data_IF_335122661206
#
_entry.id   IF_335122661206
#
_cell.length_a   1.000
_cell.length_b   1.000
_cell.length_c   1.000
_cell.angle_alpha   90.00
_cell.angle_beta   90.00
_cell.angle_gamma   90.00
#
_symmetry.space_group_name_H-M   'P 1'
#
loop_
_entity.id
_entity.type
_entity.pdbx_description
1 polymer ?
#
# COMPACT_ATOMS: atom_id res chain seq x y z
N UNK A 1 11.79 -18.02 -10.98
CA UNK A 1 11.29 -17.01 -12.49
C UNK A 1 10.59 -17.66 -13.24
N UNK A 2 10.26 -18.63 -14.02
CA UNK A 2 9.51 -19.37 -14.90
C UNK A 2 7.87 -18.92 -14.26
N UNK A 3 7.49 -19.46 -12.96
CA UNK A 3 6.40 -19.35 -12.20
C UNK A 3 5.78 -17.77 -11.96
N UNK A 4 6.44 -16.95 -11.88
CA UNK A 4 6.59 -15.40 -11.75
C UNK A 4 5.53 -15.18 -12.54
N UNK A 5 6.26 -15.53 -14.16
CA UNK A 5 6.05 -14.87 -15.41
C UNK A 5 4.59 -16.08 -15.80
N UNK A 6 4.11 -16.64 -15.25
CA UNK A 6 2.81 -17.72 -15.62
C UNK A 6 1.34 -17.19 -14.57
N UNK A 7 1.94 -16.63 -13.89
CA UNK A 7 0.37 -15.97 -12.66
C UNK A 7 0.39 -14.55 -13.48
N UNK A 8 1.15 -14.16 -14.10
CA UNK A 8 0.81 -12.98 -14.78
C UNK A 8 0.07 -12.37 -16.12
N UNK A 9 -0.52 -14.08 -16.51
CA UNK A 9 -1.25 -14.12 -17.68
C UNK A 9 -2.47 -14.42 -17.75
N UNK A 10 -2.82 -14.46 -16.40
CA UNK A 10 -4.19 -15.07 -16.14
C UNK A 10 -5.19 -13.90 -16.19
N UNK A 11 -5.51 -13.16 -16.20
CA UNK A 11 -6.58 -11.84 -16.01
C UNK A 11 -6.47 -11.28 -17.44
N UNK A 12 -7.89 -10.98 -17.98
CA UNK A 12 -8.39 -10.08 -19.33
C UNK A 12 -8.53 -8.97 -18.85
N UNK A 13 -6.72 -8.18 -18.87
CA UNK A 13 -6.68 -6.83 -18.28
C UNK A 13 -5.69 -6.81 -19.76
N UNK A 14 -6.22 -5.75 -20.39
CA UNK A 14 -5.61 -5.18 -21.70
C UNK A 14 -4.02 -4.77 -21.14
N UNK A 15 -3.38 -5.22 -21.02
CA UNK A 15 -2.01 -5.07 -20.57
C UNK A 15 -1.71 -3.34 -20.58
N UNK A 16 -2.25 -2.67 -22.07
CA UNK A 16 -1.63 -1.33 -22.27
C UNK A 16 -2.71 -0.51 -21.30
N UNK A 17 -3.75 -1.14 -20.40
CA UNK A 17 -4.20 -0.18 -19.65
C UNK A 17 -4.01 -0.17 -18.43
N UNK A 18 -3.11 -1.75 -17.89
CA UNK A 18 -2.04 -2.00 -16.37
C UNK A 18 -0.62 -1.10 -17.00
N UNK A 19 -0.41 -0.52 -17.75
CA UNK A 19 0.95 -0.12 -18.54
C UNK A 19 0.88 1.52 -17.71
N UNK A 20 -0.45 1.86 -18.54
CA UNK A 20 -0.85 3.49 -17.84
C UNK A 20 -0.45 3.73 -16.68
N UNK A 21 -1.00 2.83 -15.80
CA UNK A 21 -0.97 3.52 -14.38
C UNK A 21 0.56 3.12 -13.98
N UNK A 22 1.35 2.83 -14.60
CA UNK A 22 2.78 2.52 -13.86
C UNK A 22 3.74 4.22 -14.57
N UNK A 23 3.14 4.56 -15.63
CA UNK A 23 3.35 5.78 -16.08
C UNK A 23 3.07 7.09 -15.46
N UNK A 24 1.30 7.22 -14.56
CA UNK A 24 1.27 7.77 -13.86
C UNK A 24 2.19 7.51 -12.17
N UNK A 25 2.49 6.29 -11.87
CA UNK A 25 3.35 6.23 -11.34
C UNK A 25 4.79 6.74 -10.80
N UNK A 26 4.99 6.95 -12.03
CA UNK A 26 6.60 7.31 -12.60
C UNK A 26 6.64 9.05 -12.51
N UNK A 27 5.37 9.68 -13.07
CA UNK A 27 5.35 10.74 -12.69
C UNK A 27 4.87 11.37 -11.58
N UNK A 28 4.12 10.47 -11.03
CA UNK A 28 4.38 11.02 -9.21
C UNK A 28 5.29 10.72 -8.61
N UNK A 29 6.64 9.83 -9.07
CA UNK A 29 7.59 9.74 -8.20
C UNK A 29 7.13 8.46 -7.12
N UNK A 30 6.60 8.11 -7.53
CA UNK A 30 5.67 6.66 -6.56
C UNK A 30 7.24 5.63 -7.01
N UNK A 31 7.64 5.41 -8.38
CA UNK A 31 7.91 4.33 -8.69
C UNK A 31 9.16 4.99 -9.38
N UNK A 32 10.34 4.22 -9.73
CA UNK A 32 11.57 5.00 -10.41
C UNK A 32 12.01 3.59 -11.26
N UNK A 33 12.62 4.18 -12.40
CA UNK A 33 13.18 2.88 -13.34
C UNK A 33 14.29 2.61 -12.57
N UNK A 34 15.06 1.35 -12.73
CA UNK A 34 16.33 1.50 -12.05
C UNK A 34 16.97 0.49 -12.99
N UNK A 35 18.50 0.42 -13.32
CA UNK A 35 19.51 -0.51 -14.30
C UNK A 35 20.51 -0.81 -13.13
N UNK A 36 20.28 -2.27 -13.77
CA UNK A 36 21.16 -3.40 -13.10
C UNK A 36 20.69 -4.50 -12.10
N UNK A 37 21.32 -5.38 -11.72
CA UNK A 37 21.24 -6.36 -10.51
C UNK A 37 21.65 -5.55 -9.37
N UNK A 38 21.10 -5.05 -8.43
CA UNK A 38 21.65 -4.94 -7.06
C UNK A 38 22.30 -6.00 -6.08
N UNK A 39 22.99 -6.24 -5.69
CA UNK A 39 23.54 -7.55 -4.62
C UNK A 39 22.78 -7.81 -3.67
N UNK A 40 21.62 -6.69 -3.18
CA UNK A 40 20.77 -6.76 -1.94
C UNK A 40 19.62 -7.03 -2.30
N UNK A 41 18.53 -7.39 -3.27
CA UNK A 41 17.28 -6.97 -3.57
C UNK A 41 16.41 -7.89 -3.34
N UNK A 42 14.85 -7.81 -3.32
CA UNK A 42 13.94 -8.60 -3.34
C UNK A 42 12.57 -8.08 -4.46
N UNK A 43 12.41 -8.63 -5.16
CA UNK A 43 11.66 -8.67 -6.26
C UNK A 43 9.84 -9.01 -5.61
N UNK A 44 9.64 -8.41 -5.57
CA UNK A 44 7.44 -8.14 -5.30
C UNK A 44 6.78 -8.38 -6.79
N UNK A 45 6.15 -10.15 -7.01
CA UNK A 45 5.28 -10.51 -8.04
C UNK A 45 4.48 -9.40 -7.84
N UNK A 46 3.74 -8.91 -8.66
CA UNK A 46 2.71 -7.97 -8.48
C UNK A 46 1.47 -8.93 -9.49
N UNK A 47 0.29 -8.46 -9.89
CA UNK A 47 -0.97 -8.46 -10.65
C UNK A 47 -2.21 -7.52 -10.61
N UNK A 48 -2.70 -7.31 -11.48
CA UNK A 48 -4.03 -6.53 -12.10
C UNK A 48 -4.79 -6.62 -11.56
N UNK A 49 -6.04 -5.95 -10.57
CA UNK A 49 -6.83 -6.54 -9.75
C UNK A 49 -8.00 -5.11 -10.34
N UNK A 50 -9.00 -6.00 -11.55
CA UNK A 50 -9.99 -4.82 -12.29
C UNK A 50 -11.35 -4.76 -11.14
N UNK A 51 -12.07 -3.75 -11.06
CA UNK A 51 -13.07 -3.25 -10.18
C UNK A 51 -13.46 -2.90 -11.18
N UNK A 52 -14.49 -3.47 -12.45
CA UNK A 52 -15.47 -2.74 -13.19
C UNK A 52 -16.51 -1.96 -12.18
N UNK A 53 -16.74 -2.23 -11.23
CA UNK A 53 -17.45 -1.08 -10.74
C UNK A 53 -17.11 -0.19 -9.91
N UNK A 54 -15.42 0.49 -10.13
CA UNK A 54 -15.03 1.47 -9.24
C UNK A 54 -14.82 2.59 -10.13
N UNK A 55 -15.80 3.52 -9.91
CA UNK A 55 -15.86 5.18 -10.25
C UNK A 55 -14.62 5.56 -10.67
N UNK A 56 -13.53 5.13 -9.55
CA UNK A 56 -12.29 6.09 -9.72
C UNK A 56 -10.80 5.27 -9.87
N UNK A 57 -10.93 4.10 -9.94
CA UNK A 57 -9.97 3.23 -9.97
C UNK A 57 -10.30 1.98 -10.94
N UNK A 58 -10.08 2.44 -12.01
CA UNK A 58 -10.49 0.60 -12.41
C UNK A 58 -10.28 -0.40 -12.56
N UNK A 59 -8.29 -0.07 -12.35
CA UNK A 59 -7.04 -1.43 -12.10
C UNK A 59 -6.40 -0.79 -10.99
N UNK A 60 -6.28 -1.67 -9.90
CA UNK A 60 -5.74 -1.44 -9.14
C UNK A 60 -4.24 -2.69 -9.11
N UNK A 61 -3.18 -2.11 -9.02
CA UNK A 61 -1.96 -3.21 -8.75
C UNK A 61 -1.75 -3.80 -7.35
N UNK A 62 -2.19 -5.26 -7.09
CA UNK A 62 -1.74 -5.37 -6.17
C UNK A 62 0.06 -6.62 -6.32
N UNK A 63 0.57 -6.10 -4.89
CA UNK A 63 1.74 -6.65 -4.77
C UNK A 63 1.70 -7.66 -3.78
N UNK A 64 2.31 -9.27 -4.14
CA UNK A 64 2.44 -9.86 -2.81
C UNK A 64 3.84 -10.23 -2.38
N UNK A 65 3.74 -10.10 -1.35
CA UNK A 65 5.31 -10.07 -0.64
C UNK A 65 4.82 -10.97 0.56
N UNK A 66 4.03 -11.92 0.11
CA UNK A 66 4.21 -13.34 0.54
C UNK A 66 4.51 -14.78 -0.01
N UNK A 67 4.36 -14.54 -1.25
CA UNK A 67 5.48 -15.08 -2.30
C UNK A 67 6.78 -15.44 -2.00
N UNK A 68 6.61 -16.71 -2.29
CA UNK A 68 7.86 -17.41 -1.74
C UNK A 68 8.19 -18.34 -3.17
N UNK A 69 9.56 -18.42 -2.87
CA UNK A 69 10.27 -19.38 -3.88
C UNK A 69 10.66 -20.52 -2.61
N UNK A 70 10.17 -21.65 -3.12
CA UNK A 70 10.16 -22.75 -2.37
C UNK A 70 11.46 -23.13 -1.66
N UNK A 71 11.41 -23.33 -0.53
CA UNK A 71 12.45 -23.35 0.50
C UNK A 71 13.38 -22.29 0.53
N UNK A 72 12.74 -20.72 0.76
CA UNK A 72 12.74 -19.21 0.54
C UNK A 72 11.64 -18.52 1.44
N UNK A 73 12.63 -17.60 2.30
CA UNK A 73 11.61 -16.65 3.36
C UNK A 73 10.68 -16.09 2.44
N UNK A 74 9.42 -15.47 2.54
CA UNK A 74 9.06 -14.25 1.78
C UNK A 74 9.61 -13.25 2.31
N UNK A 75 9.00 -11.94 1.91
CA UNK A 75 9.62 -10.59 2.39
C UNK A 75 9.04 -10.12 3.28
N UNK A 76 7.34 -10.86 3.75
CA UNK A 76 6.68 -10.91 4.70
C UNK A 76 7.58 -11.65 6.31
N UNK A 77 8.24 -12.41 5.73
CA UNK A 77 8.90 -13.50 6.80
C UNK A 77 10.31 -12.68 7.50
N UNK A 78 10.53 -11.72 6.77
CA UNK A 78 12.01 -11.23 6.77
C UNK A 78 11.93 -9.97 7.29
N UNK A 79 10.65 -9.12 7.22
CA UNK A 79 10.16 -8.22 8.00
C UNK A 79 9.86 -7.98 8.79
N UNK A 80 10.17 -7.47 10.02
CA UNK A 80 9.63 -7.00 11.46
C UNK A 80 8.41 -6.83 11.73
N UNK A 81 7.31 -7.40 12.74
CA UNK A 81 6.62 -7.40 12.56
C UNK A 81 5.59 -6.62 14.00
N UNK A 82 6.00 -5.53 13.15
CA UNK A 82 5.79 -4.52 14.10
C UNK A 82 4.05 -4.59 14.86
N UNK A 83 4.04 -3.67 16.38
CA UNK A 83 3.05 -4.43 16.89
C UNK A 83 1.48 -3.35 16.18
N UNK A 84 0.71 -4.10 16.14
CA UNK A 84 -0.94 -3.67 15.53
C UNK A 84 -1.29 -2.82 16.76
N UNK A 85 -1.18 -1.38 16.02
CA UNK A 85 -1.75 0.11 16.06
C UNK A 85 -3.16 0.14 15.22
N UNK A 86 -3.58 -0.82 14.82
CA UNK A 86 -4.63 -0.57 14.81
C UNK A 86 -5.66 -1.22 15.29
N UNK A 87 -7.10 -0.23 15.76
CA UNK A 87 -8.12 -0.01 16.50
C UNK A 87 -8.99 -1.21 16.40
N UNK A 88 -9.65 -2.07 17.07
CA UNK A 88 -10.66 -3.36 16.80
C UNK A 88 -11.51 -3.02 16.34
N UNK A 89 -12.25 -3.35 15.26
CA UNK A 89 -13.51 -2.61 15.01
C UNK A 89 -14.80 -2.91 15.57
N UNK A 90 -14.80 -3.60 16.80
CA UNK A 90 -15.66 -3.12 17.56
C UNK A 90 -15.62 -2.29 18.28
N UNK A 91 -14.56 -1.86 18.74
CA UNK A 91 -14.34 -0.68 19.89
C UNK A 91 -14.82 0.62 19.11
N UNK A 92 -14.60 0.49 17.60
CA UNK A 92 -14.39 1.63 16.42
C UNK A 92 -16.13 2.04 16.50
N UNK A 93 -17.20 0.37 16.24
CA UNK A 93 -18.07 0.31 16.27
C UNK A 93 -18.97 0.69 17.16
N UNK A 94 -18.52 0.11 19.34
CA UNK A 94 -19.40 0.85 20.01
C UNK A 94 -18.98 2.09 20.28
N UNK A 95 -17.85 2.69 19.84
CA UNK A 95 -18.37 4.17 19.84
C UNK A 95 -18.84 4.76 18.64
N UNK A 96 -18.81 4.74 17.20
CA UNK A 96 -20.04 5.03 16.37
C UNK A 96 -20.98 5.12 16.81
N UNK A 97 -21.73 3.97 17.82
CA UNK A 97 -23.09 3.73 17.70
C UNK A 97 -23.37 4.73 19.17
N UNK A 98 -22.50 5.36 19.70
CA UNK A 98 -22.76 6.36 20.76
C UNK A 98 -23.20 7.55 20.21
N UNK A 99 -22.87 7.95 19.06
CA UNK A 99 -22.87 9.45 18.88
C UNK A 99 -23.83 9.40 17.89
N UNK A 100 -25.10 10.39 18.01
CA UNK A 100 -26.47 11.08 17.44
C UNK A 100 -26.18 10.99 15.99
N UNK A 101 -25.06 11.63 15.73
CA UNK A 101 -24.79 11.55 14.29
C UNK A 101 -23.44 11.21 14.05
N UNK A 102 -23.65 10.46 12.76
CA UNK A 102 -22.19 9.54 12.30
C UNK A 102 -21.94 10.18 10.69
N UNK A 103 -20.19 10.01 11.34
CA UNK A 103 -19.56 10.72 10.25
C UNK A 103 -18.97 9.65 9.88
N UNK A 104 -18.69 9.24 8.63
CA UNK A 104 -18.25 8.00 7.48
C UNK A 104 -17.08 8.81 6.82
N UNK A 105 -16.17 8.74 6.96
CA UNK A 105 -15.35 9.07 5.77
C UNK A 105 -14.82 7.73 5.11
N UNK A 106 -15.51 6.93 4.39
CA UNK A 106 -15.85 5.77 4.20
C UNK A 106 -15.38 5.80 2.86
N UNK A 107 -14.37 7.21 2.23
CA UNK A 107 -13.65 6.78 1.00
C UNK A 107 -12.34 6.18 1.95
N UNK A 108 -11.55 5.44 1.10
CA UNK A 108 -10.15 4.92 1.50
C UNK A 108 -9.48 6.38 0.50
N UNK A 109 -8.69 6.48 1.90
CA UNK A 109 -7.83 7.44 1.89
C UNK A 109 -7.23 7.65 0.76
N UNK A 110 -7.29 8.43 -0.63
CA UNK A 110 -7.03 7.51 -1.71
C UNK A 110 -5.44 7.68 -2.16
N UNK A 111 -4.98 6.94 -1.99
CA UNK A 111 -3.84 6.43 -2.39
C UNK A 111 -2.59 6.94 -0.71
N UNK A 112 -3.47 6.67 0.05
CA UNK A 112 -2.96 7.21 1.69
C UNK A 112 -1.06 6.40 1.83
N UNK A 113 -0.98 5.36 1.47
CA UNK A 113 0.08 4.22 1.90
C UNK A 113 1.12 5.41 0.75
N UNK A 114 1.01 5.82 -0.64
CA UNK A 114 1.70 6.21 -1.63
C UNK A 114 1.96 7.36 -1.04
N UNK A 115 1.09 8.06 -0.03
CA UNK A 115 2.02 9.41 0.39
C UNK A 115 3.11 9.54 1.45
N UNK A 116 3.42 8.13 1.70
CA UNK A 116 4.87 8.07 2.48
C UNK A 116 5.69 7.56 2.20
N UNK A 117 7.20 8.46 2.45
CA UNK A 117 8.23 8.04 1.54
C UNK A 117 9.09 6.82 2.31
N UNK A 118 10.04 5.93 1.08
CA UNK A 118 10.37 5.17 2.07
C UNK A 118 12.07 5.34 2.03
N UNK A 119 12.64 5.40 3.14
CA UNK A 119 14.04 5.76 2.80
C UNK A 119 15.27 4.93 1.64
N UNK A 120 15.93 5.61 1.07
CA UNK A 120 16.12 4.48 -0.22
C UNK A 120 17.37 3.64 0.06
N UNK A 121 17.71 3.08 1.19
CA UNK A 121 18.23 1.48 1.60
C UNK A 121 17.43 0.76 1.65
N UNK A 122 15.90 1.02 1.83
CA UNK A 122 15.11 0.22 1.85
C UNK A 122 14.36 -0.12 0.52
N UNK A 123 14.32 0.45 -0.25
CA UNK A 123 13.38 0.65 -1.68
C UNK A 123 13.92 -0.84 -3.11
N UNK A 124 15.12 -1.07 -2.44
CA UNK A 124 15.49 -2.59 -3.30
C UNK A 124 15.17 -3.71 -3.04
N UNK A 125 14.65 -3.57 -1.94
CA UNK A 125 13.17 -4.75 -1.18
C UNK A 125 11.66 -4.80 -2.35
N UNK A 126 11.91 -3.86 -2.52
CA UNK A 126 10.12 -3.36 -3.00
C UNK A 126 10.68 -3.32 -4.80
N UNK A 127 11.81 -4.06 -5.43
CA UNK A 127 11.48 -4.36 -7.01
C UNK A 127 10.48 -4.66 -7.57
N UNK A 128 10.32 -4.55 -8.87
CA UNK A 128 9.61 -5.38 -9.48
C UNK A 128 9.43 -5.40 -10.90
N UNK A 129 9.65 -6.61 -11.59
CA UNK A 129 9.27 -6.70 -13.37
C UNK A 129 8.01 -5.46 -13.82
N UNK A 130 8.26 -4.72 -14.85
CA UNK A 130 7.74 -4.04 -15.86
C UNK A 130 6.56 -5.34 -16.40
N UNK A 131 5.03 -5.16 -16.41
CA UNK A 131 4.16 -5.71 -17.64
C UNK A 131 5.05 -6.49 -18.76
N UNK A 132 5.62 -6.33 -19.15
CA UNK A 132 6.58 -6.02 -20.77
C UNK A 132 7.36 -7.76 -21.17
N UNK A 133 7.05 -8.03 -22.32
CA UNK A 133 7.58 -9.66 -23.02
C UNK A 133 8.37 -9.35 -23.69
N UNK A 134 8.81 -8.04 -23.74
CA UNK A 134 9.91 -7.59 -24.93
C UNK A 134 11.17 -7.25 -24.07
N UNK A 135 10.93 -6.69 -23.36
CA UNK A 135 12.34 -5.87 -22.79
C UNK A 135 12.07 -5.89 -20.65
N UNK A 136 13.39 -6.29 -20.15
CA UNK A 136 13.21 -7.00 -18.96
C UNK A 136 13.71 -5.05 -18.44
N UNK A 137 12.37 -4.45 -18.01
CA UNK A 137 12.35 -3.37 -17.37
C UNK A 137 11.95 -3.62 -15.88
N UNK A 138 12.58 -3.18 -15.22
CA UNK A 138 12.74 -3.15 -13.34
C UNK A 138 12.32 -1.65 -13.02
N UNK A 139 11.40 -1.70 -12.02
CA UNK A 139 11.00 -0.41 -11.37
C UNK A 139 11.16 -1.01 -9.82
N UNK A 140 11.41 -0.16 -8.74
CA UNK A 140 11.21 0.05 -7.64
C UNK A 140 10.21 1.11 -6.81
N UNK A 141 9.85 0.51 -5.55
CA UNK A 141 8.77 1.37 -5.00
C UNK A 141 9.76 2.62 -4.19
N UNK A 142 9.46 3.85 -4.35
CA UNK A 142 9.70 4.98 -3.78
C UNK A 142 8.95 5.42 -2.26
N UNK A 143 8.10 4.74 -2.13
CA UNK A 143 6.82 4.79 -1.35
C UNK A 143 6.10 3.82 -0.74
N UNK A 144 5.61 3.58 0.42
CA UNK A 144 5.11 2.49 1.37
C UNK A 144 3.91 1.83 0.07
N UNK A 145 4.37 0.61 -0.52
CA UNK A 145 3.60 -0.27 -0.95
C UNK A 145 2.51 -0.61 -0.15
N UNK A 146 1.28 -1.34 -1.18
CA UNK A 146 0.36 -2.16 -0.28
C UNK A 146 0.32 -3.80 -0.73
N UNK A 147 0.29 -4.47 0.10
CA UNK A 147 0.63 -5.37 0.26
C UNK A 147 2.21 -6.01 1.24
N UNK A 148 2.62 -5.08 1.43
CA UNK A 148 3.54 -5.37 2.97
C UNK A 148 2.64 -5.44 3.99
N UNK A 149 3.27 -6.39 4.86
CA UNK A 149 3.09 -6.18 6.39
C UNK A 149 3.59 -5.62 7.29
N UNK A 150 4.50 -4.38 6.84
CA UNK A 150 4.75 -3.04 8.06
C UNK A 150 3.89 -1.80 7.63
N UNK A 151 3.18 -1.99 6.14
CA UNK A 151 2.63 -0.83 5.86
C UNK A 151 1.18 -0.35 6.69
N UNK A 152 0.41 -1.11 7.23
CA UNK A 152 -0.38 -0.74 7.66
C UNK A 152 0.20 0.33 9.17
N UNK A 153 0.77 -0.78 9.96
CA UNK A 153 1.83 0.39 10.56
C UNK A 153 2.41 1.93 10.47
N UNK A 154 3.14 1.49 9.66
CA UNK A 154 3.98 2.95 9.08
C UNK A 154 2.64 3.79 8.78
N UNK A 155 1.65 3.75 8.25
CA UNK A 155 0.32 4.28 7.92
C UNK A 155 -0.09 4.89 9.46
N UNK A 156 -0.39 4.36 10.34
CA UNK A 156 -0.92 4.30 11.37
C UNK A 156 -0.12 5.18 12.16
N UNK A 157 1.33 4.67 12.33
CA UNK A 157 1.98 5.49 13.12
C UNK A 157 2.53 6.82 12.54
N UNK A 158 2.62 6.75 11.60
CA UNK A 158 2.59 8.41 10.79
C UNK A 158 1.10 9.45 11.29
N UNK A 159 -0.27 8.70 11.04
CA UNK A 159 -1.49 9.43 11.19
C UNK A 159 -1.22 9.92 12.72
N UNK A 160 -0.63 9.45 14.05
CA UNK A 160 -0.82 8.72 15.58
C UNK A 160 0.45 10.46 15.43
N UNK A 161 1.33 10.37 14.86
CA UNK A 161 1.85 11.69 14.64
C UNK A 161 1.71 13.01 14.30
N UNK A 162 0.96 13.19 13.25
CA UNK A 162 0.19 13.78 12.62
C UNK A 162 -0.45 14.44 13.67
N UNK A 163 -1.76 13.72 13.80
CA UNK A 163 -2.55 13.78 14.87
C UNK A 163 -2.20 14.06 16.37
N UNK A 164 -1.14 13.87 17.03
CA UNK A 164 -0.17 14.39 18.04
C UNK A 164 0.06 15.99 18.21
N UNK A 165 0.56 16.28 16.81
CA UNK A 165 1.18 17.25 16.47
C UNK A 165 0.22 18.75 16.13
N UNK A 166 -1.01 18.68 15.78
CA UNK A 166 -2.75 19.60 15.51
C UNK A 166 -1.81 20.91 16.26
N UNK A 167 -2.40 22.01 15.58
CA UNK A 167 -2.67 22.91 16.73
C UNK A 167 -3.40 23.48 17.98
N UNK A 168 -3.29 23.68 18.95
CA UNK A 168 -3.77 23.37 20.01
C UNK A 168 -5.43 23.63 19.99
N UNK A 169 -5.69 24.46 19.52
CA UNK A 169 -7.25 24.63 19.31
C UNK A 169 -7.91 23.28 18.62
N UNK A 170 -7.38 22.52 18.04
CA UNK A 170 -7.74 21.10 17.27
C UNK A 170 -6.98 20.01 17.94
N UNK A 171 -6.84 20.52 19.38
CA UNK A 171 -6.62 18.65 20.21
C UNK A 171 -7.20 17.49 20.52
N UNK A 172 -8.61 18.64 20.81
CA UNK A 172 -9.41 17.77 20.89
C UNK A 172 -9.91 16.62 19.61
N UNK A 173 -10.18 17.21 18.49
CA UNK A 173 -10.54 16.99 17.00
C UNK A 173 -9.50 15.90 16.72
N UNK A 174 -8.16 15.78 17.10
CA UNK A 174 -6.79 15.23 17.27
C UNK A 174 -7.32 14.08 17.91
N UNK A 175 -7.42 14.25 19.69
CA UNK A 175 -7.76 13.00 20.32
C UNK A 175 -9.00 12.26 19.23
N UNK A 176 -10.18 12.68 19.17
CA UNK A 176 -11.10 11.78 19.08
C UNK A 176 -10.48 11.27 17.69
N UNK A 177 -9.91 11.91 16.72
CA UNK A 177 -9.69 11.21 15.42
C UNK A 177 -8.91 10.13 15.37
N UNK A 178 -7.66 9.87 15.97
CA UNK A 178 -6.95 8.99 16.86
C UNK A 178 -7.76 7.61 16.89
N UNK A 179 -8.82 7.73 17.45
CA UNK A 179 -9.61 7.01 17.94
C UNK A 179 -10.61 6.08 16.98
N UNK A 180 -10.45 6.90 15.92
CA UNK A 180 -11.54 6.88 14.15
C UNK A 180 -10.97 5.58 13.64
N UNK A 181 -9.55 6.01 13.14
CA UNK A 181 -8.93 5.43 12.31
C UNK A 181 -8.90 3.78 12.75
N UNK A 182 -9.37 3.57 11.07
CA UNK A 182 -9.06 1.65 10.75
C UNK A 182 -8.34 2.21 9.40
N UNK A 183 -6.85 1.59 9.55
CA UNK A 183 -6.22 1.33 8.65
C UNK A 183 -6.24 3.00 7.74
N UNK A 184 -6.36 2.87 6.74
CA UNK A 184 -6.97 3.50 5.48
C UNK A 184 -8.91 4.34 5.55
N UNK A 185 -9.37 3.91 6.61
CA UNK A 185 -10.55 3.98 6.61
C UNK A 185 -10.30 4.95 8.20
N UNK A 186 -11.64 5.83 8.16
CA UNK A 186 -12.09 6.84 9.07
C UNK A 186 -13.10 6.66 9.19
N UNK A 187 -13.91 6.47 10.49
CA UNK A 187 -15.14 6.79 11.43
C UNK A 187 -15.54 7.16 12.35
N UNK A 188 -16.22 8.23 12.88
CA UNK A 188 -16.62 8.83 13.70
C UNK A 188 -17.85 9.70 13.90
N UNK A 189 -18.25 10.18 15.15
CA UNK A 189 -19.98 10.57 14.87
C UNK A 189 -19.56 12.20 15.62
#
# INVERSE_FOLDING_TARGET
MQQIREEMTAGLVEINDYKVVFKEWEELEIIEKIEGKGENSYFLPHRPIVKNNSFTTKIRQVFDALARVTGQSSLNDLLYKDPNLIEQIPDILDRFRSYPVALSAARDIEKAFLQLGITPKHTDFLRFFYPDKSEEIVYRHCRVAFGVSSSPFLLSAVLAHLLENVPADDTQLGSKLKLSFQVDNCVTG
#
